data_IF_492700100177
#
_entry.id   IF_492700100177
#
_cell.length_a   1.000
_cell.length_b   1.000
_cell.length_c   1.000
_cell.angle_alpha   90.00
_cell.angle_beta   90.00
_cell.angle_gamma   90.00
#
_symmetry.space_group_name_H-M   'P 1'
#
loop_
_entity.id
_entity.type
_entity.pdbx_description
1 polymer ?
#
# COMPACT_ATOMS: atom_id res chain seq x y z
N UNK A 1 -21.86 -7.64 -15.22
CA UNK A 1 -21.59 -6.75 -16.00
C UNK A 1 -20.48 -7.61 -17.30
N UNK A 2 -20.93 -7.06 -18.49
CA UNK A 2 -20.18 -7.95 -19.01
C UNK A 2 -18.40 -7.83 -19.44
N UNK A 3 -18.03 -8.73 -18.86
CA UNK A 3 -16.34 -8.53 -19.04
C UNK A 3 -15.88 -7.99 -20.17
N UNK A 4 -15.80 -8.43 -21.13
CA UNK A 4 -15.36 -7.85 -22.15
C UNK A 4 -15.53 -6.53 -21.90
N UNK A 5 -16.48 -5.56 -22.11
CA UNK A 5 -16.52 -4.65 -21.62
C UNK A 5 -15.28 -3.81 -20.38
N UNK A 6 -14.56 -4.55 -19.95
CA UNK A 6 -13.59 -4.12 -18.70
C UNK A 6 -11.99 -3.98 -19.63
N UNK A 7 -12.24 -4.56 -20.73
CA UNK A 7 -11.06 -4.35 -21.74
C UNK A 7 -10.84 -3.41 -22.97
N UNK A 8 -12.44 -3.16 -22.93
CA UNK A 8 -12.75 -1.85 -24.19
C UNK A 8 -12.48 -0.58 -23.69
N UNK A 9 -11.21 -0.32 -24.85
CA UNK A 9 -10.71 0.99 -25.57
C UNK A 9 -11.39 1.94 -25.51
N UNK A 10 -12.47 2.02 -26.19
CA UNK A 10 -13.76 2.53 -26.87
C UNK A 10 -14.91 2.67 -25.64
N UNK A 11 -15.24 3.84 -25.05
CA UNK A 11 -16.98 3.61 -24.30
C UNK A 11 -16.79 4.47 -23.29
N UNK A 12 -17.41 4.35 -22.58
CA UNK A 12 -17.62 5.37 -20.93
C UNK A 12 -18.83 4.59 -20.50
N UNK A 13 -17.86 4.88 -19.10
CA UNK A 13 -18.52 4.50 -17.84
C UNK A 13 -19.82 5.56 -16.81
N UNK A 14 -20.10 4.83 -16.47
CA UNK A 14 -21.78 5.91 -15.47
C UNK A 14 -20.89 5.59 -14.17
N UNK A 15 -21.16 6.84 -13.20
CA UNK A 15 -20.11 6.70 -12.16
C UNK A 15 -20.05 5.91 -11.39
N UNK A 16 -21.30 4.35 -11.35
CA UNK A 16 -21.72 3.51 -10.41
C UNK A 16 -20.55 2.88 -10.86
N UNK A 17 -20.42 2.59 -11.98
CA UNK A 17 -19.82 1.59 -12.61
C UNK A 17 -18.27 1.58 -12.63
N UNK A 18 -17.88 3.17 -12.26
CA UNK A 18 -16.44 3.53 -12.08
C UNK A 18 -15.83 3.44 -10.81
N UNK A 19 -17.09 4.07 -9.76
CA UNK A 19 -16.49 3.43 -8.85
C UNK A 19 -16.38 2.21 -8.54
N UNK A 20 -17.43 1.19 -9.06
CA UNK A 20 -17.46 -0.03 -8.36
C UNK A 20 -16.30 -0.91 -8.91
N UNK A 21 -15.84 -0.35 -10.08
CA UNK A 21 -14.62 -1.57 -10.86
C UNK A 21 -13.60 -1.04 -9.75
N UNK A 22 -13.48 0.65 -9.66
CA UNK A 22 -11.97 1.08 -9.11
C UNK A 22 -12.32 0.60 -7.21
N UNK A 23 -13.13 0.64 -6.67
CA UNK A 23 -13.36 0.08 -5.48
C UNK A 23 -13.07 -1.83 -5.28
N UNK A 24 -13.30 -2.21 -6.26
CA UNK A 24 -13.55 -3.78 -6.45
C UNK A 24 -11.47 -3.88 -6.61
N UNK A 25 -10.99 -3.12 -6.63
CA UNK A 25 -9.85 -3.19 -7.27
C UNK A 25 -8.53 -3.19 -6.43
N UNK A 26 -8.85 -1.48 -5.66
CA UNK A 26 -8.60 -1.41 -4.23
C UNK A 26 -8.59 -2.79 -3.13
N UNK A 27 -9.75 -3.20 -2.61
CA UNK A 27 -10.19 -4.68 -2.50
C UNK A 27 -9.59 -5.65 -2.82
N UNK A 28 -9.46 -5.81 -3.81
CA UNK A 28 -8.25 -7.03 -4.67
C UNK A 28 -7.25 -6.57 -4.20
N UNK A 29 -6.16 -5.54 -4.09
CA UNK A 29 -5.30 -5.31 -3.66
C UNK A 29 -4.83 -5.93 -1.86
N UNK A 30 -5.88 -5.20 -1.07
CA UNK A 30 -6.00 -5.29 0.14
C UNK A 30 -6.10 -7.20 0.26
N UNK A 31 -7.20 -7.93 -0.15
CA UNK A 31 -7.11 -9.34 -0.08
C UNK A 31 -5.69 -10.41 -0.50
N UNK A 32 -5.32 -9.48 -1.90
CA UNK A 32 -4.12 -9.73 -2.11
C UNK A 32 -2.41 -9.62 -1.31
N UNK A 33 -2.73 -8.21 -0.71
CA UNK A 33 -1.65 -7.97 0.83
C UNK A 33 -2.28 -9.60 1.77
N UNK A 34 -3.34 -9.90 2.04
CA UNK A 34 -3.66 -10.74 2.86
C UNK A 34 -3.11 -11.78 3.09
N UNK A 35 -3.64 -12.71 1.48
CA UNK A 35 -2.99 -14.09 0.96
C UNK A 35 -1.88 -14.42 0.61
N UNK A 36 -1.11 -13.22 0.28
CA UNK A 36 0.28 -13.30 -0.15
C UNK A 36 1.31 -12.67 0.21
N UNK A 37 1.47 -11.64 1.31
CA UNK A 37 1.49 -11.06 2.19
C UNK A 37 2.48 -9.73 1.48
N UNK A 38 3.28 -9.44 2.50
CA UNK A 38 4.24 -7.83 1.92
C UNK A 38 5.36 -8.27 1.08
N UNK A 39 5.32 -7.71 -0.38
CA UNK A 39 6.58 -7.93 -0.99
C UNK A 39 6.29 -8.13 -2.54
N UNK A 40 6.92 -8.53 -3.34
CA UNK A 40 6.78 -8.57 -4.61
C UNK A 40 5.40 -9.12 -5.00
N UNK A 41 4.62 -10.17 -4.86
CA UNK A 41 3.51 -10.57 -5.22
C UNK A 41 2.57 -9.70 -5.33
N UNK A 42 2.50 -8.60 -3.97
CA UNK A 42 1.31 -7.91 -4.22
C UNK A 42 1.69 -6.65 -5.20
N UNK A 43 2.85 -6.34 -5.44
CA UNK A 43 3.39 -5.53 -6.84
C UNK A 43 3.22 -6.02 -8.01
N UNK A 44 3.26 -7.23 -8.76
CA UNK A 44 2.71 -8.12 -9.32
C UNK A 44 1.40 -7.87 -10.08
N UNK A 45 0.65 -8.37 -8.71
CA UNK A 45 -0.95 -8.26 -8.72
C UNK A 45 -1.27 -6.69 -8.89
N UNK A 46 -0.56 -5.64 -8.32
CA UNK A 46 -1.07 -4.32 -8.75
C UNK A 46 -1.03 -3.94 -10.56
N UNK A 47 0.36 -4.50 -11.14
CA UNK A 47 1.06 -4.18 -12.18
C UNK A 47 -0.21 -4.85 -13.08
N UNK A 48 -0.54 -6.17 -12.86
CA UNK A 48 -2.29 -6.96 -13.82
C UNK A 48 -2.97 -6.09 -13.76
N UNK A 49 -3.29 -5.62 -12.55
CA UNK A 49 -5.08 -4.54 -11.98
C UNK A 49 -4.71 -3.21 -12.91
N UNK A 50 -3.69 -2.62 -13.08
CA UNK A 50 -3.18 -1.50 -13.68
C UNK A 50 -4.08 -1.03 -14.93
N UNK A 51 -3.74 -1.87 -15.54
CA UNK A 51 -4.64 -1.62 -17.04
C UNK A 51 -6.29 -1.63 -16.99
N UNK A 52 -7.11 -2.21 -16.18
CA UNK A 52 -8.00 -2.43 -15.66
C UNK A 52 -8.26 -0.73 -15.52
N UNK A 53 -7.74 -0.64 -14.25
CA UNK A 53 -8.02 0.90 -13.22
C UNK A 53 -8.18 2.24 -14.23
N UNK A 54 -6.96 1.76 -15.13
CA UNK A 54 -6.48 3.06 -16.17
C UNK A 54 -7.58 2.79 -17.63
N UNK A 55 -8.32 1.85 -17.91
CA UNK A 55 -9.05 1.80 -18.69
C UNK A 55 -10.73 2.02 -18.63
N UNK A 56 -10.95 2.01 -17.18
CA UNK A 56 -12.10 2.27 -16.87
C UNK A 56 -12.13 3.97 -16.17
N UNK A 57 -10.51 4.52 -15.88
CA UNK A 57 -10.48 5.91 -15.47
C UNK A 57 -10.48 6.58 -16.81
N UNK A 58 -10.33 5.85 -18.23
CA UNK A 58 -10.16 6.61 -19.57
C UNK A 58 -11.44 6.38 -20.15
N UNK A 59 -12.08 5.61 -19.71
CA UNK A 59 -13.71 5.72 -20.23
C UNK A 59 -15.04 6.93 -19.51
N UNK A 60 -14.48 6.62 -17.48
CA UNK A 60 -15.05 7.92 -16.90
C UNK A 60 -14.48 9.27 -17.97
N UNK A 61 -13.84 9.80 -17.82
CA UNK A 61 -13.22 10.68 -18.29
C UNK A 61 -13.44 11.31 -19.46
N UNK A 62 -13.94 10.06 -20.72
CA UNK A 62 -14.59 10.48 -21.98
C UNK A 62 -16.07 10.37 -21.76
N UNK A 63 -16.40 10.19 -20.56
CA UNK A 63 -18.01 10.08 -20.42
C UNK A 63 -18.26 11.83 -19.75
N UNK A 64 -16.98 12.19 -19.00
CA UNK A 64 -17.25 14.29 -18.03
C UNK A 64 -16.91 14.66 -19.51
N UNK A 65 -16.30 14.34 -21.10
CA UNK A 65 -15.82 14.86 -21.73
C UNK A 65 -14.52 15.87 -21.08
N UNK A 66 -13.94 15.07 -20.27
CA UNK A 66 -12.43 15.96 -20.25
C UNK A 66 -11.03 15.01 -20.71
N UNK A 67 -10.13 16.07 -20.81
CA UNK A 67 -9.16 15.86 -21.59
C UNK A 67 -8.19 14.58 -20.95
N UNK A 68 -7.86 13.64 -21.96
CA UNK A 68 -7.70 12.10 -21.81
C UNK A 68 -6.18 12.20 -20.28
N UNK A 69 -5.63 12.96 -20.31
CA UNK A 69 -4.22 12.73 -19.42
C UNK A 69 -5.28 12.91 -17.52
N UNK A 70 -6.67 13.64 -17.38
CA UNK A 70 -7.30 13.28 -15.86
C UNK A 70 -7.49 11.51 -15.54
N UNK A 71 -7.16 10.90 -16.50
CA UNK A 71 -7.84 9.38 -16.39
C UNK A 71 -6.13 8.68 -15.65
N UNK A 72 -4.91 9.72 -15.59
CA UNK A 72 -3.62 9.48 -15.54
C UNK A 72 -3.77 9.52 -13.99
N UNK A 73 -4.99 10.37 -13.45
CA UNK A 73 -4.66 10.74 -11.69
C UNK A 73 -4.99 9.60 -11.27
N UNK A 74 -5.69 8.53 -11.24
CA UNK A 74 -6.25 7.76 -10.85
C UNK A 74 -5.30 6.74 -10.46
N UNK A 75 -3.79 6.14 -11.55
CA UNK A 75 -2.33 5.86 -11.77
C UNK A 75 -1.45 5.86 -10.47
N UNK A 76 -1.29 6.87 -10.04
CA UNK A 76 0.02 7.00 -8.98
C UNK A 76 -0.59 6.57 -7.68
N UNK A 77 -1.79 7.07 -7.35
CA UNK A 77 -2.25 6.99 -5.72
C UNK A 77 -2.19 5.08 -5.61
N UNK A 78 -3.03 4.17 -6.69
CA UNK A 78 -3.17 3.30 -6.64
C UNK A 78 -1.49 2.35 -6.44
N UNK A 79 -1.10 2.52 -7.69
CA UNK A 79 0.56 2.33 -7.37
C UNK A 79 1.42 2.40 -6.18
N UNK A 80 0.72 3.91 -5.68
CA UNK A 80 1.83 3.92 -4.40
C UNK A 80 1.07 3.08 -2.67
N UNK A 81 -0.18 3.13 -3.31
CA UNK A 81 -0.91 2.02 -2.35
C UNK A 81 -0.18 0.95 -2.55
N UNK A 82 -0.21 0.15 -3.37
CA UNK A 82 0.42 -1.25 -3.83
C UNK A 82 1.81 -1.25 -3.35
N UNK A 83 2.58 -0.33 -3.16
CA UNK A 83 3.89 -0.16 -3.04
C UNK A 83 3.96 -0.28 -1.46
N UNK A 84 3.26 0.97 -0.66
CA UNK A 84 3.38 0.81 0.66
C UNK A 84 2.72 -0.30 1.01
N UNK A 85 1.44 -0.75 0.68
CA UNK A 85 1.56 -2.31 1.41
C UNK A 85 2.95 -3.22 1.17
N UNK A 86 3.45 -3.19 0.20
CA UNK A 86 4.36 -4.03 -0.07
C UNK A 86 5.43 -3.95 1.04
N UNK A 87 6.09 -2.58 1.70
CA UNK A 87 6.57 -2.24 2.40
C UNK A 87 6.18 -2.13 4.08
N UNK A 88 4.82 -2.88 4.17
CA UNK A 88 4.08 -2.94 5.37
C UNK A 88 4.04 -1.07 5.94
N UNK A 89 4.32 -0.25 4.95
CA UNK A 89 4.15 1.06 5.53
C UNK A 89 2.31 1.09 6.29
N UNK A 90 1.86 1.71 6.96
CA UNK A 90 0.58 1.60 7.49
C UNK A 90 0.32 2.89 6.91
N UNK A 91 0.63 4.30 7.46
CA UNK A 91 0.74 5.14 7.34
C UNK A 91 0.42 6.01 5.86
N UNK A 92 1.72 5.53 5.21
CA UNK A 92 1.34 5.35 3.76
C UNK A 92 0.52 4.37 2.99
N UNK A 93 -0.06 3.70 2.82
CA UNK A 93 -1.19 2.97 2.79
C UNK A 93 -2.42 3.47 2.67
N UNK A 94 -2.83 4.46 4.30
CA UNK A 94 -4.22 5.02 4.35
C UNK A 94 -3.96 6.42 3.70
N UNK A 95 -2.67 7.02 3.63
CA UNK A 95 -2.74 8.04 2.87
C UNK A 95 -3.09 7.91 0.99
N UNK A 96 -2.70 7.14 0.76
CA UNK A 96 -2.52 6.79 -0.56
C UNK A 96 -3.80 6.36 -1.12
N UNK A 97 -4.45 5.70 -0.25
CA UNK A 97 -5.88 4.95 -0.36
C UNK A 97 -6.55 6.14 0.22
N UNK A 98 -6.49 7.22 0.84
CA UNK A 98 -7.66 8.44 0.71
C UNK A 98 -7.53 9.16 -0.62
N UNK A 99 -6.32 9.61 -0.86
CA UNK A 99 -5.94 10.30 -1.98
C UNK A 99 -6.81 9.53 -3.27
N UNK A 100 -6.35 8.34 -3.38
CA UNK A 100 -6.91 7.09 -4.49
C UNK A 100 -8.67 7.42 -4.49
N UNK A 101 -9.06 7.60 -3.09
CA UNK A 101 -10.67 7.37 -2.92
C UNK A 101 -10.99 9.01 -3.50
N UNK A 102 -10.23 9.78 -3.09
CA UNK A 102 -10.66 11.35 -3.06
C UNK A 102 -10.80 11.72 -4.65
N UNK A 103 -9.80 10.63 -5.46
CA UNK A 103 -9.78 11.49 -7.01
C UNK A 103 -10.47 10.52 -7.88
N UNK A 104 -11.05 8.87 -6.89
CA UNK A 104 -11.88 8.41 -7.89
C UNK A 104 -13.61 9.27 -7.49
N UNK A 105 -13.83 9.79 -5.88
CA UNK A 105 -14.84 9.97 -6.14
C UNK A 105 -15.13 11.66 -6.66
N UNK A 106 -14.28 12.41 -6.62
CA UNK A 106 -13.83 13.58 -7.56
C UNK A 106 -14.34 13.25 -9.05
N UNK A 107 -13.94 12.32 -9.75
CA UNK A 107 -14.27 11.54 -10.85
C UNK A 107 -15.45 11.00 -10.99
N UNK A 108 -15.79 10.03 -10.09
CA UNK A 108 -17.29 9.70 -9.94
C UNK A 108 -18.65 11.51 -9.79
N UNK A 109 -18.70 11.77 -9.11
CA UNK A 109 -19.34 12.90 -8.95
C UNK A 109 -19.41 13.62 -9.72
N UNK A 110 -18.46 13.99 -10.87
CA UNK A 110 -18.83 14.68 -12.20
C UNK A 110 -19.74 14.56 -12.85
N UNK A 111 -20.60 15.24 -13.38
CA UNK A 111 -21.77 15.25 -14.40
C UNK A 111 -21.53 14.73 -15.46
N UNK A 112 -22.20 13.31 -15.99
CA UNK A 112 -22.57 12.98 -16.92
C UNK A 112 -22.69 13.93 -18.47
N UNK A 113 -21.83 13.96 -19.37
CA UNK A 113 -22.75 14.43 -20.35
C UNK A 113 -23.48 14.11 -21.30
N UNK A 114 -23.90 12.33 -20.96
CA UNK A 114 -24.83 12.09 -21.67
C UNK A 114 -25.89 11.05 -20.58
N UNK A 115 -27.60 11.06 -21.14
CA UNK A 115 -28.72 11.05 -20.34
C UNK A 115 -28.62 8.98 -20.02
N UNK A 116 -28.70 9.45 -19.11
CA UNK A 116 -28.94 8.11 -17.94
C UNK A 116 -29.50 6.46 -18.76
N UNK A 117 -30.61 7.10 -19.56
CA UNK A 117 -31.30 6.20 -20.06
C UNK A 117 -30.72 5.22 -21.44
N UNK A 118 -29.39 5.99 -21.76
CA UNK A 118 -28.61 5.31 -22.32
C UNK A 118 -27.41 4.18 -22.05
N UNK A 119 -27.47 4.08 -20.89
CA UNK A 119 -26.17 2.91 -20.23
C UNK A 119 -27.26 1.82 -19.94
N UNK A 120 -26.21 0.59 -20.65
CA UNK A 120 -26.65 -0.97 -20.05
C UNK A 120 -25.48 -1.08 -18.80
N UNK A 121 -25.97 -1.46 -17.68
CA UNK A 121 -25.50 -1.94 -16.97
C UNK A 121 -24.06 -0.95 -16.03
N UNK A 122 -24.08 0.63 -16.32
CA UNK A 122 -23.48 1.57 -16.41
C UNK A 122 -22.31 1.19 -17.64
N UNK A 123 -22.89 1.32 -18.06
CA UNK A 123 -21.65 1.13 -19.62
C UNK A 123 -22.16 1.65 -20.80
N UNK A 124 -21.31 2.33 -21.55
CA UNK A 124 -22.44 3.19 -23.17
C UNK A 124 -20.81 2.71 -24.07
N UNK A 125 -20.81 2.30 -24.97
CA UNK A 125 -20.01 1.70 -26.09
C UNK A 125 -20.67 0.52 -26.65
N UNK A 126 -19.59 -0.14 -27.49
CA UNK A 126 -20.06 -1.08 -28.93
C UNK A 126 -20.32 -2.27 -28.97
N UNK A 127 -19.62 -2.17 -27.47
CA UNK A 127 -20.05 -3.51 -26.54
C UNK A 127 -21.69 -3.76 -26.10
N UNK A 128 -22.45 -2.78 -26.01
CA UNK A 128 -23.88 -2.85 -25.91
C UNK A 128 -24.53 -3.05 -27.03
N UNK A 129 -24.82 -4.42 -27.08
CA UNK A 129 -25.31 -5.00 -28.25
C UNK A 129 -26.84 -4.10 -28.16
N UNK A 130 -26.86 -3.01 -28.88
CA UNK A 130 -28.35 -2.33 -29.39
C UNK A 130 -29.29 -3.18 -30.04
N UNK A 131 -30.12 -3.80 -28.92
CA UNK A 131 -30.88 -4.23 -28.88
C UNK A 131 -31.88 -3.29 -29.51
N UNK A 132 -31.93 -2.86 -30.96
CA UNK A 132 -32.94 -2.00 -31.38
C UNK A 132 -34.08 -2.77 -30.83
N UNK A 133 -35.00 -2.05 -30.32
CA UNK A 133 -36.28 -2.60 -30.39
C UNK A 133 -36.67 -3.52 -31.38
N UNK A 134 -36.77 -4.73 -32.23
CA UNK A 134 -37.52 -4.76 -32.95
C UNK A 134 -39.15 -4.21 -32.48
N UNK A 135 -39.29 -3.31 -33.46
CA UNK A 135 -40.36 -3.03 -33.63
C UNK A 135 -41.54 -4.43 -33.76
N UNK A 136 -41.73 -5.03 -33.33
CA UNK A 136 -43.07 -5.88 -33.40
C UNK A 136 -43.70 -5.49 -34.46
N UNK A 137 -43.64 -5.17 -35.54
CA UNK A 137 -44.39 -4.76 -36.49
C UNK A 137 -45.02 -5.82 -36.95
N UNK A 138 -46.41 -6.36 -35.92
CA UNK A 138 -46.87 -7.67 -36.43
C UNK A 138 -47.22 -7.10 -37.80
N UNK A 139 -46.68 -7.89 -38.65
CA UNK A 139 -46.92 -8.47 -40.28
C UNK A 139 -48.47 -9.05 -40.15
N UNK A 140 -49.35 -8.89 -40.27
CA UNK A 140 -51.08 -9.96 -40.43
C UNK A 140 -50.53 -10.56 -41.87
N UNK A 141 -50.20 -11.87 -41.84
CA UNK A 141 -50.34 -12.79 -43.23
C UNK A 141 -51.61 -12.07 -43.91
N UNK A 142 -51.47 -11.40 -44.99
CA UNK A 142 -52.56 -10.85 -45.72
C UNK A 142 -52.50 -11.83 -47.29
N UNK A 143 -53.55 -13.11 -46.75
CA UNK A 143 -53.32 -13.70 -48.30
C UNK A 143 -54.55 -12.91 -49.63
N UNK A 144 -53.51 -12.09 -50.13
CA UNK A 144 -54.42 -12.00 -51.41
C UNK A 144 -53.37 -11.05 -52.14
N UNK A 145 -53.16 -11.54 -52.89
CA UNK A 145 -51.56 -10.93 -53.78
C UNK A 145 -52.05 -9.88 -54.56
N UNK A 146 -52.01 -8.25 -54.03
CA UNK A 146 -52.08 -6.94 -54.60
C UNK A 146 -50.97 -6.65 -53.88
N UNK A 147 -50.00 -5.72 -54.92
CA UNK A 147 -49.39 -5.07 -54.42
C UNK A 147 -50.07 -3.74 -54.20
N UNK A 148 -49.11 -3.16 -53.13
CA UNK A 148 -50.23 -1.70 -52.41
C UNK A 148 -49.07 -0.55 -53.00
N UNK A 149 -50.12 -0.06 -54.08
CA UNK A 149 -49.61 1.31 -54.77
C UNK A 149 -49.23 2.41 -53.55
N UNK A 150 -47.93 3.13 -53.47
CA UNK A 150 -47.58 4.31 -52.32
C UNK A 150 -48.92 5.03 -52.52
N UNK A 151 -49.66 5.42 -51.35
CA UNK A 151 -50.68 6.35 -50.57
C UNK A 151 -49.53 7.04 -49.75
N UNK A 152 -49.58 8.36 -50.07
CA UNK A 152 -48.95 9.33 -48.81
C UNK A 152 -50.09 9.14 -47.75
N UNK A 153 -50.09 8.92 -46.50
CA UNK A 153 -50.91 9.23 -45.42
C UNK A 153 -50.18 10.40 -44.30
N UNK A 154 -50.54 12.07 -44.34
CA UNK A 154 -50.51 12.73 -43.50
C UNK A 154 -51.21 12.58 -42.67
N UNK A 155 -50.82 12.30 -41.53
CA UNK A 155 -51.74 14.07 -40.40
C UNK A 155 -50.84 13.65 -38.99
N UNK A 156 -50.38 15.10 -38.66
CA UNK A 156 -50.52 15.52 -37.40
C UNK A 156 -49.48 16.12 -36.65
N UNK A 157 -48.80 17.18 -36.38
CA UNK A 157 -47.71 17.89 -36.00
C UNK A 157 -48.19 17.92 -34.19
N UNK A 158 -47.55 17.26 -33.40
CA UNK A 158 -47.35 17.52 -32.35
C UNK A 158 -45.97 16.90 -31.18
N UNK A 159 -44.65 17.08 -31.08
CA UNK A 159 -43.81 17.28 -30.14
C UNK A 159 -42.23 17.27 -30.41
N UNK A 160 -41.94 18.42 -30.41
CA UNK A 160 -40.89 19.19 -31.16
C UNK A 160 -39.98 18.60 -30.41
N UNK A 161 -38.98 17.20 -31.19
CA UNK A 161 -37.88 16.64 -30.69
C UNK A 161 -36.79 17.73 -31.02
N UNK A 162 -35.70 18.16 -30.53
CA UNK A 162 -34.87 18.79 -30.90
C UNK A 162 -33.95 18.29 -32.21
N UNK A 163 -33.45 18.82 -33.75
CA UNK A 163 -32.88 18.54 -34.44
C UNK A 163 -30.96 18.03 -34.07
N UNK A 164 -31.20 16.82 -34.38
CA UNK A 164 -29.93 16.59 -33.74
C UNK A 164 -29.31 16.53 -35.21
N UNK A 165 -28.11 17.43 -35.34
CA UNK A 165 -27.33 17.42 -36.56
C UNK A 165 -26.93 15.71 -37.15
N UNK A 166 -27.28 15.34 -37.91
CA UNK A 166 -26.98 14.43 -38.98
C UNK A 166 -25.27 14.17 -38.93
N UNK A 167 -24.41 14.20 -38.05
CA UNK A 167 -23.41 13.49 -37.99
C UNK A 167 -23.05 12.38 -39.24
N UNK A 168 -22.06 12.71 -40.34
CA UNK A 168 -22.21 11.56 -41.43
C UNK A 168 -21.96 10.30 -41.05
N UNK A 169 -22.38 9.12 -41.20
CA UNK A 169 -21.96 7.30 -40.70
C UNK A 169 -20.98 7.30 -42.10
N UNK A 170 -19.69 7.50 -41.42
CA UNK A 170 -18.67 7.39 -41.93
C UNK A 170 -18.77 5.22 -41.62
N UNK A 171 -19.12 4.17 -42.92
CA UNK A 171 -18.83 2.65 -42.91
C UNK A 171 -16.88 2.41 -42.15
N UNK A 172 -18.08 2.24 -40.56
CA UNK A 172 -16.99 1.35 -40.08
C UNK A 172 -16.89 -0.03 -40.43
N UNK A 173 -15.87 -0.68 -40.89
CA UNK A 173 -15.03 -2.18 -41.24
C UNK A 173 -15.47 -2.55 -39.84
N UNK A 174 -16.17 -3.64 -39.69
CA UNK A 174 -15.82 -4.64 -38.52
C UNK A 174 -14.66 -5.55 -38.54
N UNK A 175 -13.66 -5.06 -37.79
CA UNK A 175 -12.51 -5.61 -36.98
C UNK A 175 -12.61 -5.85 -35.50
N UNK A 176 -12.38 -7.03 -35.17
CA UNK A 176 -11.95 -7.43 -33.47
C UNK A 176 -10.66 -6.39 -33.21
N UNK A 177 -10.75 -5.97 -31.98
CA UNK A 177 -9.08 -5.57 -31.41
C UNK A 177 -7.88 -6.43 -32.11
N UNK A 178 -7.43 -6.18 -32.98
CA UNK A 178 -5.99 -7.18 -33.10
C UNK A 178 -5.34 -6.08 -32.60
N UNK A 179 -4.18 -7.09 -31.96
CA UNK A 179 -3.10 -6.40 -31.17
C UNK A 179 -2.27 -5.47 -32.17
N UNK A 180 -2.06 -5.78 -33.49
CA UNK A 180 -1.93 -4.36 -34.49
C UNK A 180 -2.69 -2.85 -33.95
N UNK A 181 -3.66 -2.63 -33.43
CA UNK A 181 -4.47 -1.49 -33.31
C UNK A 181 -3.58 -1.09 -32.23
N UNK A 182 -3.38 -1.88 -31.01
CA UNK A 182 -2.51 -1.26 -29.55
C UNK A 182 -0.97 -0.85 -30.09
N UNK A 183 -0.68 -1.68 -31.01
CA UNK A 183 0.92 -1.31 -31.26
C UNK A 183 0.65 0.17 -32.53
N UNK A 184 -0.35 0.06 -32.53
CA UNK A 184 -0.63 1.34 -33.41
C UNK A 184 -0.78 2.63 -32.53
N UNK A 185 -1.46 2.52 -31.92
CA UNK A 185 -1.81 3.58 -30.54
C UNK A 185 -0.79 3.16 -29.71
N UNK A 186 0.70 2.61 -29.46
CA UNK A 186 1.56 2.90 -28.34
C UNK A 186 2.65 3.41 -29.31
N UNK A 187 2.74 3.25 -30.61
CA UNK A 187 3.52 4.27 -31.83
C UNK A 187 3.39 5.33 -31.43
N UNK A 188 1.78 5.52 -31.76
CA UNK A 188 0.98 7.51 -31.64
C UNK A 188 1.47 7.75 -29.98
N UNK A 189 1.20 6.87 -29.40
CA UNK A 189 1.26 7.73 -28.15
C UNK A 189 2.97 7.16 -27.21
N UNK A 190 3.56 7.12 -28.16
CA UNK A 190 4.83 6.96 -27.99
C UNK A 190 5.63 7.77 -26.27
N UNK A 191 5.51 9.00 -26.73
CA UNK A 191 6.06 9.92 -25.55
C UNK A 191 5.03 9.89 -24.63
N UNK A 192 4.05 9.51 -24.46
CA UNK A 192 3.22 9.33 -23.79
C UNK A 192 3.42 7.73 -22.40
N UNK A 193 3.65 6.90 -23.72
CA UNK A 193 4.22 5.34 -22.84
C UNK A 193 6.26 5.91 -22.43
N UNK A 194 7.10 6.06 -22.96
CA UNK A 194 8.13 6.43 -22.24
C UNK A 194 7.83 7.42 -21.36
N UNK A 195 6.89 8.54 -21.54
CA UNK A 195 7.08 9.19 -20.03
C UNK A 195 6.16 7.86 -18.90
N UNK A 196 5.12 7.06 -19.76
CA UNK A 196 4.29 6.58 -18.27
C UNK A 196 5.85 5.36 -17.83
N UNK A 197 6.85 4.40 -19.39
CA UNK A 197 7.38 3.88 -18.47
C UNK A 197 8.69 4.79 -17.54
N UNK A 198 8.97 6.24 -18.19
CA UNK A 198 9.97 6.89 -17.90
C UNK A 198 9.74 6.78 -16.57
N UNK A 199 8.23 7.38 -16.27
CA UNK A 199 7.84 7.71 -14.72
C UNK A 199 8.40 6.76 -13.71
N UNK A 200 7.66 5.54 -13.99
CA UNK A 200 8.01 4.34 -13.60
C UNK A 200 9.03 4.04 -12.92
N UNK A 201 9.71 4.30 -14.16
CA UNK A 201 11.86 3.91 -13.89
C UNK A 201 12.08 5.10 -12.89
N UNK A 202 11.68 6.03 -13.23
CA UNK A 202 11.64 7.45 -12.22
C UNK A 202 11.38 7.12 -11.24
N UNK A 203 10.27 6.32 -10.67
CA UNK A 203 9.55 6.11 -9.34
C UNK A 203 10.47 4.71 -8.97
N UNK A 204 10.41 4.05 -9.76
CA UNK A 204 11.57 2.91 -9.31
C UNK A 204 12.75 3.51 -8.85
N UNK A 205 13.66 4.00 -9.70
CA UNK A 205 14.83 4.75 -9.05
C UNK A 205 14.88 5.92 -8.05
N UNK A 206 13.78 6.48 -8.31
CA UNK A 206 13.27 7.40 -6.98
C UNK A 206 13.12 6.94 -5.92
N UNK A 207 12.45 5.77 -5.91
CA UNK A 207 12.10 4.54 -4.65
C UNK A 207 13.35 4.31 -4.23
N UNK A 208 14.39 3.76 -5.15
CA UNK A 208 15.58 3.09 -4.53
C UNK A 208 16.53 4.02 -4.76
N UNK A 209 16.84 5.04 -5.00
CA UNK A 209 17.22 6.04 -4.71
C UNK A 209 16.87 7.20 -3.32
N UNK A 210 15.75 6.91 -2.92
CA UNK A 210 15.09 7.41 -2.08
C UNK A 210 15.39 6.53 -0.61
N UNK A 211 15.17 4.94 -1.20
CA UNK A 211 15.49 4.00 0.17
C UNK A 211 17.34 3.95 0.42
N UNK A 212 17.62 4.44 -0.75
CA UNK A 212 19.50 4.83 -0.41
C UNK A 212 19.98 6.05 0.24
N UNK A 213 18.47 7.37 -0.10
CA UNK A 213 19.09 8.70 0.80
C UNK A 213 18.39 8.31 2.32
N UNK A 214 17.28 7.37 2.48
CA UNK A 214 16.65 7.13 3.90
C UNK A 214 18.26 6.02 4.32
N UNK A 215 18.51 5.28 3.25
CA UNK A 215 20.02 4.74 3.97
C UNK A 215 20.74 5.18 4.26
N UNK A 216 21.14 6.41 3.98
CA UNK A 216 22.01 7.60 4.70
C UNK A 216 21.41 9.09 5.21
N UNK A 217 19.59 8.78 5.76
CA UNK A 217 19.52 9.36 6.32
C UNK A 217 18.32 8.92 7.45
N UNK A 218 18.15 7.37 7.48
CA UNK A 218 18.05 6.81 8.48
C UNK A 218 18.63 6.86 9.49
N UNK A 219 19.65 7.46 10.23
CA UNK A 219 20.09 8.07 11.33
C UNK A 219 20.07 8.96 11.87
N UNK A 220 18.81 9.43 11.60
CA UNK A 220 18.46 10.91 11.93
C UNK A 220 16.94 11.38 11.68
N UNK A 221 16.50 10.65 11.76
CA UNK A 221 15.13 10.59 12.03
C UNK A 221 15.06 10.60 14.08
N UNK A 222 15.51 11.39 14.46
CA UNK A 222 14.93 12.04 15.76
C UNK A 222 13.56 12.29 16.06
N UNK A 223 12.90 11.53 16.21
CA UNK A 223 11.70 11.65 16.85
C UNK A 223 11.31 12.92 17.10
N UNK A 224 10.65 13.95 16.42
CA UNK A 224 10.42 14.97 16.61
C UNK A 224 9.90 15.43 18.18
N UNK A 225 10.39 16.21 18.95
CA UNK A 225 10.50 16.14 20.23
C UNK A 225 9.01 17.33 20.15
N UNK A 226 7.88 16.34 20.48
CA UNK A 226 6.81 16.67 20.74
C UNK A 226 6.90 16.72 22.39
N UNK A 227 7.35 17.80 23.08
CA UNK A 227 7.45 17.71 24.25
C UNK A 227 5.89 17.10 24.89
N UNK A 228 5.84 15.95 25.20
CA UNK A 228 4.26 15.21 25.90
C UNK A 228 5.43 15.72 27.39
N UNK A 229 4.72 16.36 28.61
CA UNK A 229 5.35 16.19 29.41
C UNK A 229 6.12 15.00 29.98
N UNK A 230 7.01 15.10 30.65
CA UNK A 230 7.65 13.67 30.58
C UNK A 230 6.79 13.08 32.22
N UNK A 231 6.09 11.81 31.71
CA UNK A 231 4.92 11.26 32.68
C UNK A 231 6.89 10.23 33.01
N UNK A 232 6.97 10.39 34.20
CA UNK A 232 8.26 9.89 34.85
C UNK A 232 7.66 8.58 35.01
N UNK A 233 8.24 7.85 34.24
CA UNK A 233 7.97 6.46 33.96
C UNK A 233 9.37 6.35 35.55
N UNK A 234 8.85 5.48 36.37
CA UNK A 234 9.75 5.07 37.31
C UNK A 234 10.43 3.69 37.37
N UNK A 235 11.77 4.42 36.82
CA UNK A 235 12.80 3.74 36.48
C UNK A 235 13.83 3.19 37.66
N UNK A 236 13.66 1.53 38.27
CA UNK A 236 14.37 1.44 38.76
C UNK A 236 16.03 0.91 38.39
N UNK A 237 17.22 1.67 38.80
CA UNK A 237 18.38 1.24 38.13
C UNK A 237 19.04 0.76 39.76
N UNK A 238 19.74 -0.50 39.44
CA UNK A 238 21.04 -0.61 40.50
C UNK A 238 22.27 -1.06 39.63
N UNK A 239 23.39 -0.75 40.14
CA UNK A 239 24.75 -0.37 40.07
C UNK A 239 25.78 -1.70 40.59
N UNK A 240 25.86 -2.39 39.28
CA UNK A 240 26.94 -3.73 39.80
C UNK A 240 28.36 -3.02 40.11
N UNK A 241 28.62 -4.40 40.65
CA UNK A 241 30.01 -4.21 41.42
C UNK A 241 31.21 -4.10 39.83
N UNK A 242 31.17 -4.77 39.03
CA UNK A 242 31.63 -4.73 37.66
C UNK A 242 31.88 -3.53 36.57
N UNK A 243 30.94 -2.74 37.11
CA UNK A 243 30.88 -0.84 35.89
C UNK A 243 29.23 -1.31 35.32
N UNK A 244 28.35 -1.98 35.37
CA UNK A 244 27.45 -2.19 34.73
C UNK A 244 26.18 -1.86 35.40
N UNK A 245 24.80 -1.60 35.00
CA UNK A 245 24.22 -1.15 35.45
C UNK A 245 22.89 -1.66 35.08
N UNK A 246 22.01 -2.58 36.01
CA UNK A 246 20.91 -3.08 35.18
C UNK A 246 19.31 -2.17 35.42
N UNK A 247 18.59 -1.51 34.92
CA UNK A 247 17.16 -0.87 34.81
C UNK A 247 16.04 -1.37 34.57
N UNK A 248 15.10 -1.56 35.36
CA UNK A 248 13.95 -2.16 35.57
C UNK A 248 12.72 -0.98 34.91
N UNK A 249 12.40 -1.19 33.51
CA UNK A 249 11.41 -0.07 33.26
C UNK A 249 9.88 -0.85 32.58
N UNK A 250 9.45 -1.15 34.23
CA UNK A 250 7.96 -1.96 34.18
C UNK A 250 8.48 -3.13 34.23
N UNK A 251 8.54 -3.73 33.30
CA UNK A 251 8.58 -5.40 33.47
C UNK A 251 10.12 -5.54 31.86
N UNK A 252 10.30 -4.80 31.34
CA UNK A 252 11.63 -4.19 30.48
C UNK A 252 12.84 -4.59 31.58
N UNK A 253 13.71 -5.51 31.66
CA UNK A 253 15.04 -5.31 31.99
C UNK A 253 15.83 -4.38 30.86
N UNK A 254 16.86 -3.58 31.10
CA UNK A 254 17.69 -3.20 31.08
C UNK A 254 19.15 -3.71 31.37
N UNK A 255 20.02 -3.90 30.43
CA UNK A 255 21.57 -4.37 31.25
C UNK A 255 22.36 -2.86 30.18
N UNK A 256 23.02 -2.34 31.16
CA UNK A 256 23.59 -0.45 30.63
C UNK A 256 25.18 -0.68 31.18
N UNK A 257 26.22 -0.73 30.06
CA UNK A 257 27.54 -0.47 30.60
C UNK A 257 28.51 0.70 29.64
N UNK A 258 29.30 0.60 29.86
CA UNK A 258 30.41 1.81 29.39
C UNK A 258 30.82 0.84 28.10
N UNK A 259 30.79 1.74 27.14
CA UNK A 259 30.92 1.33 25.55
C UNK A 259 32.33 1.75 24.89
N UNK A 260 33.09 1.55 24.12
CA UNK A 260 34.17 2.30 23.20
C UNK A 260 33.16 3.30 22.75
N UNK A 261 34.34 4.72 22.65
CA UNK A 261 33.36 6.19 21.90
C UNK A 261 33.58 5.72 20.61
N UNK A 262 31.95 5.69 19.46
CA UNK A 262 31.69 5.22 18.55
C UNK A 262 30.48 6.19 18.25
N UNK A 263 29.93 6.42 16.81
CA UNK A 263 29.10 7.16 16.76
C UNK A 263 27.88 6.11 17.53
N UNK A 264 26.74 7.26 17.96
CA UNK A 264 25.80 6.38 18.63
C UNK A 264 24.56 5.77 17.76
N UNK A 265 24.23 4.38 17.83
CA UNK A 265 23.65 4.09 16.64
C UNK A 265 23.50 2.23 17.22
N UNK A 266 22.35 1.42 16.56
CA UNK A 266 22.10 0.36 16.85
C UNK A 266 23.38 -0.37 16.58
N UNK A 267 23.71 -1.09 17.79
CA UNK A 267 24.90 -2.45 16.95
C UNK A 267 24.61 -3.94 17.25
N UNK A 268 23.06 -4.73 17.66
CA UNK A 268 22.59 -5.53 17.35
C UNK A 268 20.78 -5.41 17.25
N UNK A 269 20.23 -5.99 16.18
CA UNK A 269 18.78 -5.83 16.53
C UNK A 269 18.39 -7.41 16.54
N UNK A 270 17.70 -7.80 17.13
CA UNK A 270 16.55 -9.14 16.99
C UNK A 270 15.70 -9.40 15.41
N UNK A 271 15.38 -8.54 15.04
CA UNK A 271 14.48 -8.34 14.27
C UNK A 271 14.27 -8.38 12.79
N UNK A 272 16.00 -7.73 12.92
CA UNK A 272 16.64 -7.60 11.48
C UNK A 272 17.48 -8.64 11.59
N UNK A 273 17.91 -9.29 12.19
CA UNK A 273 18.98 -10.07 12.48
C UNK A 273 20.40 -9.84 12.16
N UNK A 274 21.18 -8.38 12.20
CA UNK A 274 21.83 -7.72 11.98
C UNK A 274 22.32 -6.96 12.69
N UNK A 275 23.84 -7.27 12.81
CA UNK A 275 24.28 -5.98 13.68
C UNK A 275 26.01 -7.01 14.06
N UNK A 276 26.47 -6.81 15.37
CA UNK A 276 27.51 -7.63 15.78
C UNK A 276 26.67 -8.94 16.62
N UNK A 277 27.50 -9.89 15.87
CA UNK A 277 26.83 -11.36 16.41
C UNK A 277 27.31 -11.63 17.72
N UNK A 278 28.42 -10.84 18.24
CA UNK A 278 29.22 -11.13 19.68
C UNK A 278 27.77 -10.30 20.63
N UNK A 279 26.94 -9.59 19.77
CA UNK A 279 25.65 -9.42 20.98
C UNK A 279 24.60 -10.14 20.54
N UNK A 280 24.83 -11.43 20.10
CA UNK A 280 23.10 -11.98 19.67
C UNK A 280 22.87 -12.83 20.55
N UNK A 281 23.57 -13.16 21.69
CA UNK A 281 23.70 -14.02 22.84
C UNK A 281 24.21 -13.27 24.19
N UNK A 282 23.47 -12.89 25.22
CA UNK A 282 23.82 -12.83 26.43
C UNK A 282 24.20 -14.52 26.85
N UNK A 283 25.26 -15.02 27.61
CA UNK A 283 25.80 -15.97 27.84
C UNK A 283 26.51 -16.30 29.31
N UNK A 284 25.77 -17.34 30.20
CA UNK A 284 25.98 -16.97 31.57
C UNK A 284 27.15 -18.29 31.82
N UNK A 285 27.78 -18.38 32.86
CA UNK A 285 28.93 -19.44 33.30
C UNK A 285 28.48 -20.80 33.15
N UNK A 286 27.34 -20.69 33.32
CA UNK A 286 26.42 -22.10 33.75
C UNK A 286 26.28 -22.96 32.42
N UNK A 287 25.85 -21.76 31.38
CA UNK A 287 25.90 -22.39 30.03
C UNK A 287 23.97 -21.82 29.60
N UNK A 288 23.57 -20.96 30.66
CA UNK A 288 22.30 -20.45 30.52
C UNK A 288 22.47 -19.29 28.96
N UNK A 289 21.48 -19.06 28.19
CA UNK A 289 21.54 -18.17 27.18
C UNK A 289 20.01 -17.44 27.10
N UNK A 290 20.28 -16.03 26.82
CA UNK A 290 19.21 -15.34 26.84
C UNK A 290 19.84 -14.14 25.17
N UNK A 291 18.16 -13.83 24.91
CA UNK A 291 18.18 -12.91 23.14
C UNK A 291 18.42 -11.20 24.08
N UNK A 292 19.16 -10.62 23.97
CA UNK A 292 18.75 -9.04 23.48
C UNK A 292 17.78 -9.04 22.42
N UNK A 293 16.37 -8.28 22.64
CA UNK A 293 15.95 -7.78 21.80
C UNK A 293 16.48 -6.48 19.95
N UNK A 294 17.66 -5.77 21.33
CA UNK A 294 18.44 -4.90 20.80
C UNK A 294 19.37 -4.64 21.42
N UNK A 295 20.61 -4.31 21.11
CA UNK A 295 21.87 -3.82 21.69
C UNK A 295 22.31 -2.45 20.72
N UNK A 296 22.47 -0.62 21.74
CA UNK A 296 22.27 0.19 21.03
C UNK A 296 23.72 0.75 21.89
N UNK A 297 24.30 1.60 20.72
CA UNK A 297 25.09 2.71 21.90
C UNK A 297 24.62 4.02 22.00
N UNK A 298 24.48 4.32 23.25
CA UNK A 298 23.57 6.17 23.16
C UNK A 298 24.67 7.08 22.93
N UNK A 299 24.22 8.11 23.03
CA UNK A 299 24.64 9.48 22.62
C UNK A 299 25.56 9.57 24.06
N UNK A 300 25.38 9.14 25.28
CA UNK A 300 26.42 9.13 26.21
C UNK A 300 27.49 8.34 26.54
N UNK A 301 27.87 7.38 25.27
CA UNK A 301 28.99 6.29 25.47
C UNK A 301 28.12 5.28 26.16
N UNK A 302 27.46 5.27 26.47
CA UNK A 302 26.64 3.73 27.19
C UNK A 302 25.92 3.04 26.26
N UNK A 303 26.47 2.15 26.36
CA UNK A 303 25.94 0.36 25.49
C UNK A 303 24.61 0.02 26.44
N UNK A 304 23.06 0.00 25.83
CA UNK A 304 22.07 -1.04 26.25
C UNK A 304 21.59 -1.91 25.86
N UNK A 305 21.48 -2.91 26.17
CA UNK A 305 21.25 -4.05 25.92
C UNK A 305 19.88 -4.21 26.42
N UNK A 306 18.26 -4.83 26.00
CA UNK A 306 17.41 -4.65 26.15
C UNK A 306 17.06 -6.19 25.76
N UNK A 307 16.26 -6.68 26.96
CA UNK A 307 15.30 -7.76 27.11
C UNK A 307 13.68 -7.65 26.97
N UNK A 308 13.62 -9.30 26.47
CA UNK A 308 12.11 -9.70 26.34
C UNK A 308 11.42 -9.67 27.98
N UNK A 309 10.21 -8.97 28.29
CA UNK A 309 9.44 -9.04 29.55
C UNK A 309 9.89 -10.80 29.90
N UNK A 310 9.58 -11.37 28.97
CA UNK A 310 9.12 -13.09 29.10
C UNK A 310 10.92 -13.63 29.98
N UNK A 311 12.02 -12.68 29.76
CA UNK A 311 13.27 -13.60 30.23
C UNK A 311 13.52 -12.88 31.21
N UNK A 312 13.11 -11.56 31.48
CA UNK A 312 13.37 -10.84 32.58
C UNK A 312 14.10 -11.64 34.36
N UNK A 313 12.64 -12.45 34.56
CA UNK A 313 13.04 -12.77 35.77
C UNK A 313 14.17 -13.90 35.80
N UNK A 314 14.09 -14.90 34.69
CA UNK A 314 15.35 -15.74 33.98
C UNK A 314 16.77 -15.06 34.79
N UNK A 315 17.12 -13.86 34.07
CA UNK A 315 17.85 -13.17 33.60
C UNK A 315 18.27 -12.35 34.70
N UNK A 316 17.50 -11.56 35.49
CA UNK A 316 17.90 -11.38 37.08
C UNK A 316 17.88 -12.65 38.09
N UNK A 317 17.80 -13.57 38.30
CA UNK A 317 17.92 -14.81 38.55
C UNK A 317 19.00 -15.36 38.66
N UNK A 318 19.39 -15.53 37.26
CA UNK A 318 20.84 -15.85 36.45
C UNK A 318 22.07 -14.91 37.34
N UNK A 319 21.58 -13.46 37.39
CA UNK A 319 22.67 -12.18 37.66
C UNK A 319 22.92 -12.74 38.80
N UNK A 320 21.81 -12.43 39.62
CA UNK A 320 22.16 -13.07 41.32
C UNK A 320 22.64 -14.35 41.18
N UNK A 321 22.71 -14.93 40.73
CA UNK A 321 23.06 -16.56 41.56
C UNK A 321 24.51 -17.02 40.89
N UNK A 322 24.96 -16.67 39.30
CA UNK A 322 25.90 -17.03 38.61
C UNK A 322 26.89 -16.07 38.87
N UNK A 323 28.95 -16.62 37.97
CA UNK A 323 29.52 -16.34 38.80
C UNK A 323 30.21 -15.34 37.77
N UNK A 324 29.62 -15.32 36.14
CA UNK A 324 30.28 -14.30 35.23
C UNK A 324 28.75 -14.35 33.96
N UNK A 325 28.70 -13.17 33.28
CA UNK A 325 27.98 -13.33 31.93
C UNK A 325 29.08 -12.88 30.95
N UNK A 326 28.92 -12.80 29.68
CA UNK A 326 29.44 -12.42 28.19
C UNK A 326 28.05 -11.82 27.75
N UNK A 327 28.30 -10.52 26.84
CA UNK A 327 27.41 -10.30 25.87
C UNK A 327 28.71 -8.99 25.01
N UNK A 328 28.24 -9.13 23.83
CA UNK A 328 29.53 -7.69 23.27
C UNK A 328 30.18 -8.30 23.11
N UNK A 329 30.43 -9.19 23.32
CA UNK A 329 32.41 -9.55 24.13
C UNK A 329 32.98 -9.51 24.84
N UNK A 330 31.96 -8.23 25.78
CA UNK A 330 32.77 -8.05 27.07
C UNK A 330 32.35 -8.79 27.95
N UNK A 331 33.15 -9.04 29.16
CA UNK A 331 33.07 -10.58 30.29
C UNK A 331 32.59 -10.12 31.35
N UNK A 332 31.65 -9.78 32.09
CA UNK A 332 31.17 -9.33 33.41
C UNK A 332 31.29 -10.21 34.89
N UNK A 333 31.88 -9.82 35.58
CA UNK A 333 31.78 -10.47 36.44
C UNK A 333 30.58 -10.23 37.88
N UNK A 334 30.02 -11.69 38.01
CA UNK A 334 28.82 -11.23 38.81
C UNK A 334 29.58 -11.62 40.18
N UNK A 335 30.43 -11.35 40.85
CA UNK A 335 30.61 -11.29 42.25
C UNK A 335 30.03 -10.21 43.05
N UNK A 336 28.87 -10.48 43.64
CA UNK A 336 28.32 -9.72 44.60
C UNK A 336 26.95 -8.94 43.96
N UNK A 337 26.76 -9.60 42.75
CA UNK A 337 25.62 -8.90 42.16
C UNK A 337 24.30 -9.34 42.92
N UNK A 338 23.87 -10.15 43.99
CA UNK A 338 22.72 -10.59 45.13
C UNK A 338 22.65 -9.81 46.19
N UNK A 339 23.93 -9.22 46.18
CA UNK A 339 23.79 -7.98 47.22
C UNK A 339 23.67 -6.86 47.14
N UNK A 340 23.77 -6.38 45.91
CA UNK A 340 23.67 -5.46 45.20
C UNK A 340 21.77 -5.55 44.87
N UNK A 341 21.53 -6.30 44.25
CA UNK A 341 19.80 -6.25 43.60
C UNK A 341 19.17 -6.51 45.02
N UNK A 342 19.52 -6.47 46.48
CA UNK A 342 19.25 -6.96 47.11
C UNK A 342 18.48 -5.85 48.08
N UNK A 343 19.12 -4.76 47.28
CA UNK A 343 18.97 -3.50 48.41
C UNK A 343 17.95 -2.32 47.55
N UNK A 344 17.38 -3.04 46.51
CA UNK A 344 16.65 -2.97 45.51
C UNK A 344 15.19 -3.28 45.49
N UNK A 345 14.64 -2.46 46.27
CA UNK A 345 12.98 -3.46 46.17
C UNK A 345 12.11 -3.30 44.87
N UNK A 346 12.89 -3.29 43.68
CA UNK A 346 11.98 -3.38 42.62
C UNK A 346 12.79 -4.98 42.07
N UNK A 347 14.01 -5.52 42.71
CA UNK A 347 14.39 -6.51 42.15
C UNK A 347 14.28 -7.75 43.14
N UNK A 348 13.82 -7.15 44.67
CA UNK A 348 13.79 -8.61 45.04
C UNK A 348 12.94 -9.56 45.16
N UNK A 349 11.54 -9.63 44.09
CA UNK A 349 10.66 -10.41 43.93
C UNK A 349 11.06 -11.30 43.10
N UNK A 350 12.72 -10.93 42.24
CA UNK A 350 12.80 -12.05 41.22
C UNK A 350 14.00 -12.68 42.07
N UNK A 351 14.36 -12.60 43.03
CA UNK A 351 15.43 -13.19 43.90
C UNK A 351 14.95 -14.22 44.60
N UNK A 352 13.78 -14.73 44.69
CA UNK A 352 13.01 -15.73 45.36
C UNK A 352 12.65 -17.05 44.45
#
# INVERSE_FOLDING_TARGET
MQYKSLFCVKGRDNWQRFTAISGSLYLILLLGFVLIGAGGGNLLLALLLLPVLGLSALRRVRDIERQSWFAGLTLPPFMLFSLSLANESVMASLISLVIGVSITLFLAFQKSSHPAKSYSQGYFGPQVSQQRPRSHSRVEPTIDGSAPDAEEVGYDEAYAAPFYLQAESTQQPEKGVTLELWLVWAKQNQKLLFGVVGSCLLLMVFSSLWSMLDSSEDAAEQASIEHTPQESVERSEVRLPDGFSLLLEDELLIMRWLGEADEPGVIWSLATAKGDNSCAELVFNNGSQYRPVSVELMADTSIEARFTPLDTAEIIHDVALRGSLKLCGYNFSLKGSQSALAKSGAFVPYLG
#
